data_IF_056465303409
#
_entry.id   IF_056465303409
#
_cell.length_a   1.000
_cell.length_b   1.000
_cell.length_c   1.000
_cell.angle_alpha   90.00
_cell.angle_beta   90.00
_cell.angle_gamma   90.00
#
_symmetry.space_group_name_H-M   'P 1'
#
loop_
_entity.id
_entity.type
_entity.pdbx_description
1 polymer ?
#
# COMPACT_ATOMS: atom_id res chain seq x y z
N UNK A 1 -43.61 4.85 -18.90
CA UNK A 1 -44.36 3.86 -17.08
C UNK A 1 -44.19 2.23 -17.89
N UNK A 2 -44.92 1.81 -19.15
CA UNK A 2 -45.00 0.29 -19.11
C UNK A 2 -43.53 -0.35 -19.41
N UNK A 3 -42.86 0.29 -20.48
CA UNK A 3 -41.26 -0.15 -20.78
C UNK A 3 -40.31 0.46 -19.74
N UNK A 4 -40.13 1.17 -18.78
CA UNK A 4 -39.55 0.86 -17.85
C UNK A 4 -39.64 -0.37 -16.87
N UNK A 5 -40.96 -0.07 -16.66
CA UNK A 5 -41.38 -1.31 -15.32
C UNK A 5 -40.47 -2.70 -16.13
N UNK A 6 -40.63 -2.80 -17.60
CA UNK A 6 -39.60 -3.94 -18.24
C UNK A 6 -38.28 -4.17 -18.46
N UNK A 7 -37.50 -2.78 -18.33
CA UNK A 7 -36.19 -2.87 -18.56
C UNK A 7 -35.55 -3.08 -16.60
N UNK A 8 -36.38 -2.34 -16.00
CA UNK A 8 -36.30 -2.91 -14.64
C UNK A 8 -36.28 -4.19 -14.29
N UNK A 9 -37.41 -4.89 -14.95
CA UNK A 9 -37.62 -6.17 -14.51
C UNK A 9 -36.56 -6.97 -14.87
N UNK A 10 -36.31 -6.69 -16.43
CA UNK A 10 -35.29 -7.64 -16.83
C UNK A 10 -33.52 -7.24 -16.34
N UNK A 11 -33.28 -6.62 -15.89
CA UNK A 11 -32.16 -6.06 -15.01
C UNK A 11 -32.13 -6.79 -13.25
N UNK A 12 -33.41 -6.43 -12.93
CA UNK A 12 -33.27 -7.34 -12.14
C UNK A 12 -33.19 -9.19 -12.04
N UNK A 13 -34.02 -9.71 -12.69
CA UNK A 13 -33.44 -11.24 -13.20
C UNK A 13 -32.39 -11.38 -14.03
N UNK A 14 -31.63 -10.51 -14.60
CA UNK A 14 -30.30 -11.10 -14.91
C UNK A 14 -29.82 -11.03 -13.65
N UNK A 15 -29.70 -9.49 -12.44
CA UNK A 15 -28.95 -9.41 -11.39
C UNK A 15 -29.53 -10.70 -10.34
N UNK A 16 -30.53 -11.26 -10.57
CA UNK A 16 -30.72 -12.17 -9.28
C UNK A 16 -30.55 -14.33 -10.41
N UNK A 17 -30.25 -14.21 -11.74
CA UNK A 17 -29.23 -14.85 -12.44
C UNK A 17 -27.88 -15.07 -11.94
N UNK A 18 -27.13 -13.81 -11.90
CA UNK A 18 -25.79 -13.50 -11.61
C UNK A 18 -25.58 -14.41 -10.26
N UNK A 19 -26.75 -13.65 -9.06
CA UNK A 19 -26.14 -13.99 -7.45
C UNK A 19 -26.50 -15.67 -7.67
N UNK A 20 -27.64 -16.30 -8.11
CA UNK A 20 -27.72 -17.99 -8.27
C UNK A 20 -26.54 -18.67 -9.02
N UNK A 21 -25.85 -18.39 -10.08
CA UNK A 21 -25.29 -18.84 -10.53
C UNK A 21 -24.02 -18.72 -9.89
N UNK A 22 -23.47 -17.94 -8.85
CA UNK A 22 -22.34 -18.02 -8.28
C UNK A 22 -22.40 -18.51 -7.33
N UNK A 23 -23.31 -18.74 -6.26
CA UNK A 23 -23.62 -19.51 -4.88
C UNK A 23 -24.12 -20.92 -5.01
N UNK A 24 -23.82 -21.66 -5.82
CA UNK A 24 -23.69 -23.41 -5.83
C UNK A 24 -22.56 -23.57 -5.06
N UNK A 25 -23.12 -24.02 -3.59
CA UNK A 25 -21.81 -24.57 -3.05
C UNK A 25 -21.65 -26.02 -3.46
N UNK A 26 -20.12 -25.83 -4.22
CA UNK A 26 -18.96 -27.32 -4.57
C UNK A 26 -18.28 -27.56 -3.80
N UNK A 27 -18.19 -28.54 -3.09
CA UNK A 27 -16.98 -28.89 -1.96
C UNK A 27 -15.66 -29.43 -2.48
N UNK A 28 -14.81 -28.20 -1.82
CA UNK A 28 -13.33 -28.01 -1.85
C UNK A 28 -12.23 -28.77 -1.88
N UNK A 29 -12.07 -30.40 -3.67
CA UNK A 29 -10.61 -30.42 -3.30
C UNK A 29 -10.16 -30.99 -4.83
N UNK A 30 -9.60 -29.80 -5.64
CA UNK A 30 -8.97 -30.03 -6.27
C UNK A 30 -8.40 -29.13 -7.39
N UNK A 31 -6.53 -28.88 -7.73
CA UNK A 31 -6.22 -27.54 -8.32
C UNK A 31 -6.70 -27.37 -9.81
N UNK A 32 -7.91 -28.66 -10.20
CA UNK A 32 -8.84 -27.74 -11.36
C UNK A 32 -9.69 -26.64 -10.95
N UNK A 33 -10.25 -26.15 -10.53
CA UNK A 33 -10.92 -25.27 -9.46
C UNK A 33 -10.79 -23.60 -10.52
N UNK A 34 -9.81 -23.44 -10.71
CA UNK A 34 -9.18 -22.06 -10.98
C UNK A 34 -8.99 -21.94 -12.43
N UNK A 35 -9.52 -22.45 -13.31
CA UNK A 35 -9.26 -22.82 -14.87
C UNK A 35 -11.01 -22.87 -15.02
N UNK A 36 -11.39 -23.70 -14.36
CA UNK A 36 -13.19 -23.76 -15.02
C UNK A 36 -14.06 -22.30 -14.69
N UNK A 37 -13.75 -21.19 -13.89
CA UNK A 37 -14.16 -20.29 -13.51
C UNK A 37 -13.55 -19.18 -14.50
N UNK A 38 -12.69 -19.26 -15.07
CA UNK A 38 -12.38 -18.04 -15.74
C UNK A 38 -12.84 -18.46 -17.19
N UNK A 39 -13.23 -20.05 -17.87
CA UNK A 39 -13.96 -20.24 -18.97
C UNK A 39 -15.32 -20.08 -18.98
N UNK A 40 -15.45 -20.80 -17.79
CA UNK A 40 -16.78 -19.92 -17.44
C UNK A 40 -17.33 -18.56 -17.27
N UNK A 41 -16.34 -17.66 -17.15
CA UNK A 41 -16.68 -16.02 -17.01
C UNK A 41 -16.34 -15.93 -18.71
N UNK A 42 -15.84 -16.11 -19.41
CA UNK A 42 -15.73 -16.08 -20.37
C UNK A 42 -16.38 -16.75 -21.81
N UNK A 43 -17.23 -17.69 -21.49
CA UNK A 43 -18.21 -17.99 -22.30
C UNK A 43 -19.54 -17.65 -21.70
N UNK A 44 -19.49 -17.06 -20.55
CA UNK A 44 -20.67 -16.04 -20.50
C UNK A 44 -20.88 -14.49 -21.12
N UNK A 45 -19.73 -14.08 -21.35
CA UNK A 45 -19.61 -12.65 -22.16
C UNK A 45 -19.76 -12.76 -23.47
N UNK A 46 -19.01 -14.17 -23.86
CA UNK A 46 -19.38 -14.65 -25.15
C UNK A 46 -21.10 -14.38 -25.62
N UNK A 47 -21.62 -15.50 -24.99
CA UNK A 47 -23.43 -15.41 -25.22
C UNK A 47 -24.19 -14.00 -24.97
N UNK A 48 -23.88 -13.56 -24.38
CA UNK A 48 -24.61 -11.82 -23.99
C UNK A 48 -23.94 -11.05 -25.51
N UNK A 49 -23.37 -11.18 -26.29
CA UNK A 49 -23.21 -10.86 -27.72
C UNK A 49 -24.04 -11.69 -28.79
N UNK A 50 -25.53 -12.11 -28.68
CA UNK A 50 -26.31 -11.60 -29.06
C UNK A 50 -27.06 -10.74 -29.69
N UNK A 51 -26.50 -9.91 -30.48
CA UNK A 51 -27.29 -8.34 -30.67
C UNK A 51 -28.73 -9.45 -31.68
N UNK A 52 -29.71 -9.21 -31.46
CA UNK A 52 -30.88 -9.41 -31.89
C UNK A 52 -31.07 -8.66 -33.14
N UNK A 53 -31.07 -8.96 -34.61
CA UNK A 53 -31.12 -7.85 -35.25
C UNK A 53 -32.18 -7.95 -35.80
N UNK A 54 -33.43 -7.20 -35.82
CA UNK A 54 -34.51 -6.78 -36.37
C UNK A 54 -34.42 -6.33 -37.75
N UNK A 55 -35.01 -6.85 -38.83
CA UNK A 55 -35.03 -6.25 -40.46
C UNK A 55 -35.89 -4.99 -40.06
N UNK A 56 -34.89 -4.32 -40.45
CA UNK A 56 -35.14 -2.46 -40.82
C UNK A 56 -34.66 -2.50 -42.40
N UNK A 57 -35.71 -1.45 -42.90
CA UNK A 57 -35.17 -1.59 -44.73
C UNK A 57 -33.99 -0.10 -44.98
N UNK A 58 -33.63 -0.83 -45.33
CA UNK A 58 -31.96 -0.01 -46.11
C UNK A 58 -30.91 -0.57 -44.97
N UNK A 59 -30.03 -1.15 -45.94
CA UNK A 59 -28.67 -1.41 -45.49
C UNK A 59 -27.77 -0.65 -45.13
N UNK A 60 -27.73 0.03 -44.05
CA UNK A 60 -26.28 0.56 -43.54
C UNK A 60 -26.48 0.01 -42.08
N UNK A 61 -25.54 -0.73 -41.89
CA UNK A 61 -25.10 -1.16 -40.90
C UNK A 61 -24.06 -0.27 -39.99
N UNK A 62 -24.60 0.26 -38.93
CA UNK A 62 -23.86 1.56 -37.85
C UNK A 62 -23.92 0.84 -36.35
N UNK A 63 -22.25 0.78 -36.29
CA UNK A 63 -21.97 0.42 -34.87
C UNK A 63 -21.88 1.17 -34.18
N UNK A 64 -22.77 0.66 -33.16
CA UNK A 64 -23.05 1.65 -31.63
C UNK A 64 -21.54 1.26 -30.85
N UNK A 65 -20.91 2.59 -30.52
CA UNK A 65 -19.71 2.59 -29.97
C UNK A 65 -20.12 2.07 -28.34
N UNK A 66 -18.75 1.05 -27.69
CA UNK A 66 -19.31 0.52 -26.68
C UNK A 66 -19.21 1.61 -25.51
N UNK A 67 -20.26 1.70 -24.20
CA UNK A 67 -20.67 2.30 -23.44
C UNK A 67 -19.56 2.48 -22.75
N UNK A 68 -18.85 3.92 -22.10
CA UNK A 68 -17.63 3.90 -21.08
C UNK A 68 -17.36 3.01 -19.90
N UNK A 69 -18.09 2.19 -19.82
CA UNK A 69 -17.87 0.87 -19.02
C UNK A 69 -17.03 -0.29 -19.63
N UNK A 70 -17.01 -0.39 -20.92
CA UNK A 70 -15.94 -1.42 -21.76
C UNK A 70 -15.03 -0.94 -21.49
N UNK A 71 -14.56 0.12 -21.38
CA UNK A 71 -13.05 0.93 -21.46
C UNK A 71 -12.86 1.10 -19.57
N UNK A 72 -13.87 1.59 -18.52
CA UNK A 72 -13.57 1.31 -17.21
C UNK A 72 -13.21 -0.54 -17.01
N UNK A 73 -13.70 -1.37 -17.77
CA UNK A 73 -13.20 -2.94 -17.84
C UNK A 73 -12.23 -2.93 -18.05
N UNK A 74 -12.03 -2.67 -19.48
CA UNK A 74 -10.92 -3.14 -19.71
C UNK A 74 -9.38 -2.44 -18.92
N UNK A 75 -9.69 -1.10 -18.37
CA UNK A 75 -8.52 -0.23 -17.77
C UNK A 75 -8.29 -0.78 -16.44
N UNK A 76 -9.99 -1.48 -16.05
CA UNK A 76 -9.54 -2.56 -14.48
C UNK A 76 -8.43 -3.95 -14.67
N UNK A 77 -8.84 -4.29 -15.88
CA UNK A 77 -8.01 -6.21 -16.18
C UNK A 77 -6.88 -5.29 -16.72
N UNK A 78 -6.07 -4.25 -17.09
CA UNK A 78 -5.22 -4.16 -17.42
C UNK A 78 -4.33 -3.67 -16.95
N UNK A 79 -4.68 -2.88 -15.42
CA UNK A 79 -4.43 -2.71 -13.90
C UNK A 79 -3.77 -3.64 -13.46
N UNK A 80 -4.01 -4.96 -13.79
CA UNK A 80 -3.44 -6.30 -12.80
C UNK A 80 -3.80 -5.90 -11.40
N UNK A 81 -5.20 -5.75 -11.37
CA UNK A 81 -6.10 -6.30 -9.91
C UNK A 81 -6.09 -7.86 -9.59
N UNK A 82 -5.18 -8.06 -8.49
CA UNK A 82 -5.63 -9.57 -8.44
C UNK A 82 -6.98 -9.89 -7.30
N UNK A 83 -7.81 -10.09 -8.05
CA UNK A 83 -9.45 -10.50 -7.96
C UNK A 83 -8.82 -11.82 -7.15
N UNK A 84 -8.20 -12.23 -6.38
CA UNK A 84 -8.26 -12.92 -5.04
C UNK A 84 -9.12 -12.64 -3.90
N UNK A 85 -10.39 -13.71 -4.18
CA UNK A 85 -10.84 -13.79 -2.99
C UNK A 85 -10.22 -13.43 -1.92
N UNK A 86 -9.73 -12.52 -1.24
CA UNK A 86 -9.42 -12.73 0.56
C UNK A 86 -10.43 -13.98 1.36
N UNK A 87 -9.96 -14.73 1.10
CA UNK A 87 -10.48 -15.42 1.91
C UNK A 87 -11.68 -15.49 3.37
N UNK A 88 -12.70 -15.67 3.10
CA UNK A 88 -13.65 -15.56 4.58
C UNK A 88 -12.95 -16.64 5.36
N UNK A 89 -12.05 -16.29 5.76
CA UNK A 89 -11.39 -16.97 7.13
C UNK A 89 -12.34 -18.16 7.77
N UNK A 90 -11.75 -19.51 7.87
CA UNK A 90 -12.56 -20.50 8.56
C UNK A 90 -13.52 -19.40 9.95
N UNK A 91 -14.52 -19.97 9.78
CA UNK A 91 -15.21 -19.18 10.62
C UNK A 91 -15.05 -19.05 12.16
N UNK A 92 -14.50 -17.65 12.38
CA UNK A 92 -14.31 -17.37 13.73
C UNK A 92 -15.15 -17.31 14.52
N UNK A 93 -14.87 -18.24 15.99
CA UNK A 93 -16.10 -18.51 16.93
C UNK A 93 -16.01 -17.55 17.71
N UNK A 94 -16.39 -16.57 18.43
CA UNK A 94 -16.41 -15.64 19.22
C UNK A 94 -17.89 -15.96 19.82
N UNK A 95 -17.79 -16.28 20.94
CA UNK A 95 -18.84 -17.10 21.91
C UNK A 95 -19.71 -18.35 21.07
N UNK A 96 -19.24 -18.75 20.13
CA UNK A 96 -20.08 -20.41 19.84
C UNK A 96 -21.09 -19.47 18.95
N UNK A 97 -20.82 -18.40 17.94
CA UNK A 97 -21.83 -18.27 16.74
C UNK A 97 -21.04 -18.38 15.51
N UNK A 98 -21.36 -18.79 14.27
CA UNK A 98 -20.58 -18.53 13.08
C UNK A 98 -20.28 -17.27 12.60
N UNK A 99 -19.35 -16.69 11.98
CA UNK A 99 -18.94 -15.19 11.20
C UNK A 99 -18.41 -15.56 9.76
N UNK A 100 -19.57 -14.27 8.99
CA UNK A 100 -20.36 -13.58 9.16
C UNK A 100 -21.65 -14.52 9.43
N UNK A 101 -22.60 -14.01 9.82
CA UNK A 101 -24.29 -14.70 10.27
C UNK A 101 -24.50 -15.18 9.41
N UNK A 102 -25.12 -16.51 8.80
CA UNK A 102 -26.05 -17.54 7.96
C UNK A 102 -26.42 -16.53 7.23
N UNK A 103 -26.67 -16.34 5.62
CA UNK A 103 -26.94 -15.58 5.13
C UNK A 103 -26.74 -14.12 4.38
N UNK A 104 -25.21 -14.13 5.23
CA UNK A 104 -24.29 -12.99 4.67
C UNK A 104 -23.21 -13.31 4.21
N UNK A 105 -22.80 -13.08 2.71
CA UNK A 105 -21.35 -13.10 2.33
C UNK A 105 -20.42 -11.79 2.30
N UNK A 106 -20.17 -11.09 3.42
CA UNK A 106 -19.50 -10.22 3.72
C UNK A 106 -18.02 -10.66 3.73
N UNK A 107 -16.78 -9.94 2.83
CA UNK A 107 -15.68 -9.79 2.91
C UNK A 107 -15.32 -9.09 4.21
N UNK A 108 -15.30 -9.62 5.76
CA UNK A 108 -14.74 -9.07 6.73
C UNK A 108 -14.37 -10.11 7.59
N UNK A 109 -13.23 -10.06 8.91
CA UNK A 109 -11.86 -10.61 9.44
C UNK A 109 -12.27 -10.31 10.90
N UNK A 110 -12.16 -11.16 11.73
CA UNK A 110 -11.67 -10.80 12.89
C UNK A 110 -9.91 -10.97 13.35
N UNK A 111 -9.37 -9.61 13.54
CA UNK A 111 -7.46 -10.06 13.26
C UNK A 111 -7.63 -10.59 14.82
N UNK A 112 -8.50 -9.53 15.67
CA UNK A 112 -8.87 -10.33 17.41
C UNK A 112 -10.02 -9.55 17.87
N UNK A 113 -10.48 -10.24 18.84
CA UNK A 113 -11.45 -9.70 19.62
C UNK A 113 -12.05 -8.58 19.74
N UNK A 114 -11.47 -7.69 18.80
CA UNK A 114 -12.05 -6.07 19.04
C UNK A 114 -11.04 -5.76 17.85
N UNK A 115 -10.77 -6.50 17.07
CA UNK A 115 -10.04 -5.58 15.46
C UNK A 115 -10.89 -6.00 14.39
N UNK A 116 -12.06 -5.36 13.60
CA UNK A 116 -11.96 -6.29 12.29
C UNK A 116 -11.92 -5.36 11.09
N UNK A 117 -11.02 -6.18 9.83
CA UNK A 117 -10.94 -5.83 9.07
C UNK A 117 -11.91 -5.76 7.98
N UNK A 118 -12.01 -5.08 7.36
CA UNK A 118 -13.23 -5.64 5.69
C UNK A 118 -13.19 -5.03 4.62
N UNK A 119 -13.11 -5.04 3.62
CA UNK A 119 -13.73 -4.68 2.27
C UNK A 119 -14.37 -3.44 2.56
N UNK A 120 -14.23 -2.23 1.13
CA UNK A 120 -14.95 -1.08 1.46
C UNK A 120 -16.48 -1.40 1.37
N UNK A 121 -17.02 -0.57 2.29
CA UNK A 121 -18.77 -0.86 2.38
C UNK A 121 -19.46 -0.11 0.69
N UNK A 122 -19.67 -0.81 -0.14
CA UNK A 122 -19.78 -0.21 -1.20
C UNK A 122 -21.43 0.33 -1.37
N UNK A 123 -21.86 1.43 -1.84
CA UNK A 123 -22.88 1.82 -2.66
C UNK A 123 -23.43 1.73 -3.53
N UNK A 124 -24.95 0.91 -4.25
CA UNK A 124 -25.15 0.74 -5.54
C UNK A 124 -24.32 -0.18 -6.41
N UNK A 125 -24.26 -0.01 -8.09
CA UNK A 125 -23.77 -1.23 -8.74
C UNK A 125 -22.28 -1.83 -8.39
N UNK A 126 -21.58 -1.31 -7.40
CA UNK A 126 -20.07 -1.66 -6.94
C UNK A 126 -20.27 -2.50 -5.49
N UNK A 127 -21.53 -2.73 -5.36
CA UNK A 127 -21.70 -3.55 -4.26
C UNK A 127 -21.60 -5.41 -5.21
N UNK A 128 -21.99 -5.18 -6.23
CA UNK A 128 -22.16 -6.75 -6.84
C UNK A 128 -20.42 -7.23 -6.28
N UNK A 129 -19.43 -6.52 -6.35
CA UNK A 129 -17.90 -6.72 -6.57
C UNK A 129 -17.54 -6.63 -5.23
N UNK A 130 -18.31 -5.93 -4.00
CA UNK A 130 -17.63 -5.51 -2.30
C UNK A 130 -18.97 -5.56 -1.74
N UNK A 131 -18.34 -5.34 -0.30
CA UNK A 131 -19.59 -5.80 0.72
C UNK A 131 -20.53 -4.26 0.79
N UNK A 132 -21.97 -5.07 0.28
CA UNK A 132 -23.39 -3.53 0.35
C UNK A 132 -23.06 -3.35 1.74
N UNK A 133 -23.14 -2.15 1.84
CA UNK A 133 -23.11 -1.19 2.69
C UNK A 133 -24.38 -1.66 3.54
N UNK A 134 -25.58 -1.78 3.25
CA UNK A 134 -26.29 -2.41 4.26
C UNK A 134 -26.34 -3.38 4.78
N UNK A 135 -25.92 -4.25 3.98
CA UNK A 135 -25.39 -5.28 4.88
C UNK A 135 -24.50 -5.34 6.51
N UNK A 136 -23.30 -4.48 5.64
CA UNK A 136 -22.08 -4.78 6.71
C UNK A 136 -22.69 -3.81 7.91
N UNK A 137 -23.74 -2.53 7.79
CA UNK A 137 -24.40 -2.01 8.75
C UNK A 137 -25.42 -2.75 9.34
N UNK A 138 -25.89 -3.73 8.57
CA UNK A 138 -26.91 -4.60 9.54
C UNK A 138 -26.08 -5.57 10.28
N UNK A 139 -25.28 -6.28 10.00
CA UNK A 139 -24.27 -7.31 10.83
C UNK A 139 -23.75 -6.37 12.00
N UNK A 140 -23.69 -5.31 11.69
CA UNK A 140 -22.42 -4.12 12.50
C UNK A 140 -23.66 -4.07 13.97
N UNK A 141 -24.94 -3.41 13.29
CA UNK A 141 -25.70 -3.41 14.42
C UNK A 141 -26.39 -4.44 15.02
N UNK A 142 -26.57 -5.44 14.27
CA UNK A 142 -27.23 -6.28 15.12
C UNK A 142 -26.21 -7.32 16.20
N UNK A 143 -24.95 -6.82 16.14
CA UNK A 143 -23.92 -7.69 16.83
C UNK A 143 -23.26 -6.86 17.77
N UNK A 144 -23.39 -5.42 17.00
CA UNK A 144 -22.46 -4.75 18.07
C UNK A 144 -23.01 -3.58 18.20
N UNK A 145 -24.39 -3.22 18.12
CA UNK A 145 -25.11 -2.53 18.39
C UNK A 145 -24.73 -1.00 19.61
N UNK A 146 -24.12 0.31 18.92
CA UNK A 146 -23.83 0.78 19.71
C UNK A 146 -22.03 0.88 19.56
N UNK A 147 -21.67 -0.01 19.92
CA UNK A 147 -20.55 -1.01 20.41
C UNK A 147 -19.59 -0.32 19.27
N UNK A 148 -19.74 -0.14 17.78
CA UNK A 148 -18.75 0.32 16.83
C UNK A 148 -18.72 1.41 16.23
N UNK A 149 -16.70 0.98 15.95
CA UNK A 149 -16.65 2.52 15.37
C UNK A 149 -15.72 2.32 14.08
N UNK A 150 -16.02 2.89 12.85
CA UNK A 150 -15.75 2.35 11.72
C UNK A 150 -14.52 3.35 10.99
N UNK A 151 -13.25 3.08 10.57
CA UNK A 151 -11.98 3.88 9.79
C UNK A 151 -11.71 3.42 8.47
N UNK A 152 -12.23 4.84 7.75
CA UNK A 152 -11.96 4.69 6.75
C UNK A 152 -10.37 5.13 6.10
N UNK A 153 -10.14 4.15 5.62
CA UNK A 153 -8.56 4.33 5.26
C UNK A 153 -8.68 5.03 3.52
N UNK A 154 -9.67 5.55 3.37
CA UNK A 154 -9.60 6.24 1.37
C UNK A 154 -9.41 6.98 1.13
N UNK A 155 -8.44 7.25 0.63
CA UNK A 155 -8.30 8.70 -0.18
C UNK A 155 -8.81 9.17 -1.22
N UNK A 156 -9.08 7.93 -1.79
CA UNK A 156 -9.94 7.97 -3.47
C UNK A 156 -11.45 8.14 -3.31
N UNK A 157 -12.94 7.40 -1.94
CA UNK A 157 -13.34 7.19 -1.86
C UNK A 157 -14.06 7.87 -0.29
N UNK A 158 -15.41 7.57 0.09
CA UNK A 158 -15.81 8.06 1.23
C UNK A 158 -17.45 7.98 0.99
N UNK A 159 -18.22 8.18 2.35
CA UNK A 159 -19.00 7.76 2.30
C UNK A 159 -20.04 8.73 3.38
N UNK A 160 -21.17 9.03 3.59
CA UNK A 160 -21.88 9.45 4.14
C UNK A 160 -21.68 8.71 6.17
N UNK A 161 -20.98 9.47 6.87
CA UNK A 161 -20.60 9.14 8.37
C UNK A 161 -22.05 8.68 9.04
N UNK A 162 -23.26 9.14 8.83
CA UNK A 162 -24.57 9.30 9.40
C UNK A 162 -25.10 7.81 8.54
N UNK A 163 -24.43 6.94 7.73
CA UNK A 163 -25.11 5.70 7.66
C UNK A 163 -24.49 4.97 8.71
N UNK A 164 -23.68 4.91 9.24
CA UNK A 164 -22.96 4.47 10.52
C UNK A 164 -23.47 4.95 11.92
N UNK A 165 -24.19 6.00 11.96
CA UNK A 165 -24.78 6.73 13.46
C UNK A 165 -23.51 7.70 13.49
N UNK A 166 -22.68 8.60 12.47
CA UNK A 166 -21.55 9.02 12.68
C UNK A 166 -20.40 8.48 13.68
N UNK A 167 -20.68 7.40 14.06
CA UNK A 167 -19.30 6.50 14.26
C UNK A 167 -18.09 6.03 13.11
N UNK A 168 -17.62 7.13 12.32
CA UNK A 168 -16.72 6.85 11.01
C UNK A 168 -15.68 7.85 11.25
N UNK A 169 -14.87 7.68 11.11
CA UNK A 169 -13.62 8.78 10.74
C UNK A 169 -12.63 8.57 10.14
N UNK A 170 -11.94 9.24 9.49
CA UNK A 170 -11.10 9.16 8.13
C UNK A 170 -9.62 9.25 8.54
N UNK A 171 -8.88 7.95 8.07
CA UNK A 171 -7.40 8.16 7.97
C UNK A 171 -7.02 8.04 6.27
N UNK A 172 -7.13 8.96 5.57
CA UNK A 172 -7.10 9.00 3.96
C UNK A 172 -5.58 8.97 3.45
N UNK A 173 -4.94 7.82 3.09
CA UNK A 173 -3.85 7.91 2.08
C UNK A 173 -3.82 6.69 0.97
N UNK A 174 -3.47 6.88 -0.34
CA UNK A 174 -3.45 6.04 -1.47
C UNK A 174 -3.23 5.37 -1.63
N UNK A 175 -3.71 4.26 -2.30
CA UNK A 175 -3.54 3.05 -2.61
C UNK A 175 -1.92 2.52 -3.01
N UNK A 176 -1.62 1.37 -2.40
CA UNK A 176 -0.21 0.97 -2.21
C UNK A 176 0.47 2.10 -1.94
N UNK A 177 0.50 3.37 -1.18
CA UNK A 177 1.23 3.88 -0.60
C UNK A 177 1.67 3.14 1.37
N UNK A 178 2.41 4.32 1.45
CA UNK A 178 2.22 4.65 3.38
C UNK A 178 1.76 5.98 3.55
N UNK A 179 1.40 5.58 4.88
CA UNK A 179 0.85 6.72 5.61
C UNK A 179 1.92 7.55 6.38
N UNK A 180 1.93 8.89 6.71
CA UNK A 180 3.09 9.50 7.81
C UNK A 180 2.81 8.95 8.87
N UNK A 181 4.22 9.31 9.81
CA UNK A 181 3.77 8.36 10.81
C UNK A 181 3.16 9.01 12.06
N UNK A 182 2.90 10.65 11.93
CA UNK A 182 2.33 10.89 13.02
C UNK A 182 0.73 10.28 12.72
N UNK A 183 0.05 10.42 11.60
CA UNK A 183 -0.94 10.07 10.86
C UNK A 183 -1.13 8.44 11.45
N UNK A 184 -0.08 7.28 11.68
CA UNK A 184 -0.26 6.74 12.37
C UNK A 184 -0.33 6.49 13.35
N UNK A 185 0.47 7.30 14.25
CA UNK A 185 0.20 7.81 15.52
C UNK A 185 -1.71 7.99 15.84
N UNK A 186 -1.77 8.87 15.06
CA UNK A 186 -3.28 9.94 15.33
C UNK A 186 -4.63 8.54 15.77
N UNK A 187 -4.10 7.81 14.51
CA UNK A 187 -5.03 6.61 14.27
C UNK A 187 -4.94 5.59 15.10
N UNK A 188 -3.92 5.04 15.75
CA UNK A 188 -3.52 4.59 17.06
C UNK A 188 -4.20 5.11 18.43
N UNK A 189 -3.79 6.17 18.39
CA UNK A 189 -4.54 6.77 19.90
C UNK A 189 -6.18 6.85 19.58
N UNK A 190 -6.82 7.19 18.57
CA UNK A 190 -7.99 7.21 18.30
C UNK A 190 -9.05 5.82 18.40
N UNK A 191 -8.12 4.26 18.18
CA UNK A 191 -8.53 3.28 18.11
C UNK A 191 -8.61 2.90 19.76
N UNK A 192 -7.42 3.59 20.26
CA UNK A 192 -6.92 3.01 21.99
C UNK A 192 -7.86 3.45 22.28
N UNK A 193 -8.70 4.80 22.51
CA UNK A 193 -9.41 5.41 23.14
C UNK A 193 -10.50 4.83 22.95
N UNK A 194 -10.99 4.59 22.03
CA UNK A 194 -12.36 3.98 21.73
C UNK A 194 -12.67 2.51 22.36
N UNK A 195 -11.70 1.76 22.28
CA UNK A 195 -11.37 0.68 22.63
C UNK A 195 -11.33 0.86 24.44
N UNK A 196 -10.63 2.15 24.64
CA UNK A 196 -10.64 2.31 26.24
C UNK A 196 -12.02 1.95 26.82
N UNK A 197 -12.87 3.12 25.82
CA UNK A 197 -14.49 3.51 26.63
C UNK A 197 -15.70 2.41 27.31
N UNK A 198 -15.30 1.66 26.31
CA UNK A 198 -16.20 0.18 26.50
C UNK A 198 -15.51 -1.38 26.13
N UNK A 199 -15.80 -2.05 27.01
CA UNK A 199 -14.72 -3.27 26.65
C UNK A 199 -15.80 -4.14 25.87
N UNK A 200 -17.02 -3.58 25.67
CA UNK A 200 -17.89 -4.46 24.28
C UNK A 200 -17.15 -3.97 22.78
N UNK A 201 -16.68 -2.63 22.84
CA UNK A 201 -16.48 -1.72 21.61
C UNK A 201 -15.47 -2.54 21.01
N UNK A 202 -15.69 -2.66 19.92
CA UNK A 202 -14.76 -2.90 18.46
C UNK A 202 -13.99 -1.94 17.76
N UNK A 203 -13.32 -1.75 16.60
CA UNK A 203 -12.92 -0.94 16.10
C UNK A 203 -13.29 -1.63 14.36
N UNK A 204 -13.42 -1.27 14.00
CA UNK A 204 -13.60 -1.44 12.31
C UNK A 204 -12.84 -0.87 10.97
N UNK A 205 -12.03 -1.28 10.95
CA UNK A 205 -11.08 -1.00 10.00
C UNK A 205 -10.81 -1.12 8.30
N UNK A 206 -11.04 -0.57 7.13
CA UNK A 206 -11.66 -1.16 5.73
C UNK A 206 -10.51 -0.47 5.03
N UNK A 207 -10.27 -0.06 3.84
CA UNK A 207 -9.77 0.54 2.62
C UNK A 207 -10.53 -0.48 1.32
N UNK A 208 -9.95 -0.46 0.04
CA UNK A 208 -10.60 -1.31 -1.18
C UNK A 208 -11.15 -2.03 -1.07
N UNK A 209 -9.75 -3.02 -0.12
CA UNK A 209 -9.64 -4.55 -0.54
C UNK A 209 -9.47 -5.29 0.84
N UNK A 210 -9.32 -4.07 1.74
CA UNK A 210 -8.91 -4.36 3.12
C UNK A 210 -7.99 -5.85 3.46
N UNK A 211 -6.74 -5.21 2.38
CA UNK A 211 -5.57 -5.88 2.33
C UNK A 211 -4.03 -5.23 2.79
N UNK A 212 -3.63 -4.17 1.90
CA UNK A 212 -2.30 -3.72 2.21
C UNK A 212 -2.85 -2.33 3.52
N UNK A 213 -3.39 -1.57 3.06
CA UNK A 213 -3.31 -0.39 3.16
C UNK A 213 -3.93 -0.51 5.02
N UNK A 214 -5.18 -1.59 4.93
CA UNK A 214 -6.03 -1.87 6.34
C UNK A 214 -4.86 -2.94 7.24
N UNK A 215 -4.07 -3.59 6.39
CA UNK A 215 -3.29 -4.12 7.21
C UNK A 215 -2.32 -3.45 7.73
N UNK A 216 -1.57 -2.17 7.22
CA UNK A 216 -0.52 -1.44 7.78
C UNK A 216 -1.46 -0.75 8.80
N UNK A 217 -1.99 -0.57 9.18
CA UNK A 217 -2.59 0.15 10.20
C UNK A 217 -3.16 -0.66 11.38
N UNK A 218 -4.03 -1.93 10.84
CA UNK A 218 -4.65 -2.83 11.89
C UNK A 218 -3.01 -3.29 12.52
N UNK A 219 -2.20 -3.62 12.32
CA UNK A 219 -0.49 -4.33 12.49
C UNK A 219 0.46 -3.23 13.31
N UNK A 220 0.10 -1.88 12.32
CA UNK A 220 -0.02 -0.68 13.72
C UNK A 220 0.02 -0.32 14.68
N UNK A 221 -1.51 -0.16 15.23
CA UNK A 221 -2.27 -0.66 16.09
C UNK A 221 -1.83 -2.36 17.44
N UNK A 222 -2.05 -3.06 16.53
CA UNK A 222 -1.36 -4.13 17.41
C UNK A 222 0.02 -4.28 18.07
N UNK A 223 0.72 -3.35 17.13
CA UNK A 223 2.09 -3.05 17.62
C UNK A 223 2.12 -1.78 18.95
N UNK A 224 0.97 -1.16 18.67
CA UNK A 224 1.13 0.43 19.61
C UNK A 224 0.27 -0.69 21.33
N UNK A 225 -0.30 -1.63 21.01
CA UNK A 225 -0.97 -2.49 21.81
C UNK A 225 0.32 -3.66 22.57
N UNK A 226 1.54 -3.47 22.22
CA UNK A 226 2.53 -4.00 23.23
C UNK A 226 3.29 -5.71 21.94
N UNK A 227 2.41 -5.43 21.05
CA UNK A 227 3.32 -6.22 19.96
C UNK A 227 4.09 -6.05 19.39
N UNK A 228 4.98 -7.20 19.00
CA UNK A 228 6.62 -7.04 17.90
C UNK A 228 5.69 -6.67 16.47
N UNK A 229 6.27 -6.19 15.47
CA UNK A 229 5.90 -6.01 14.03
C UNK A 229 6.01 -7.06 13.03
N UNK A 230 6.57 -8.37 13.48
CA UNK A 230 6.24 -9.02 12.81
C UNK A 230 5.40 -10.12 13.00
N UNK A 231 5.27 -10.35 14.51
CA UNK A 231 4.19 -10.88 14.85
C UNK A 231 2.89 -10.18 14.72
N UNK A 232 2.51 -8.97 14.61
CA UNK A 232 1.27 -8.37 14.10
C UNK A 232 1.30 -8.39 12.28
N UNK A 233 2.11 -8.40 12.09
CA UNK A 233 2.10 -8.72 10.38
C UNK A 233 1.29 -10.08 9.61
N UNK A 234 2.44 -11.00 10.92
CA UNK A 234 1.91 -12.44 10.80
C UNK A 234 0.53 -12.88 10.93
N UNK A 235 0.12 -12.03 12.22
CA UNK A 235 -1.28 -12.80 12.79
C UNK A 235 -2.37 -11.81 11.86
N UNK A 236 -1.70 -10.42 11.34
CA UNK A 236 -2.83 -10.46 10.45
C UNK A 236 -3.09 -10.96 8.72
N UNK A 237 -2.26 -11.49 8.02
CA UNK A 237 -1.69 -12.65 7.39
C UNK A 237 -2.82 -13.61 7.46
N UNK A 238 -2.57 -14.22 8.52
CA UNK A 238 -2.95 -15.76 9.23
C UNK A 238 -4.48 -15.51 9.13
N UNK A 239 -5.51 -14.24 9.73
CA UNK A 239 -6.47 -14.08 10.04
C UNK A 239 -7.00 -13.63 8.59
N UNK A 240 -6.52 -12.58 7.82
CA UNK A 240 -7.15 -12.14 6.80
C UNK A 240 -6.99 -12.62 5.55
N UNK A 241 -5.92 -13.61 5.51
CA UNK A 241 -5.60 -14.22 4.09
C UNK A 241 -5.72 -15.76 3.87
N UNK A 242 -5.95 -16.13 3.11
CA UNK A 242 -5.85 -17.81 3.39
C UNK A 242 -4.37 -18.23 2.61
N UNK A 243 -3.36 -17.50 2.08
CA UNK A 243 -2.27 -17.71 1.40
C UNK A 243 -1.24 -17.10 2.45
N UNK A 244 -1.16 -16.49 3.09
CA UNK A 244 -0.52 -15.60 4.14
C UNK A 244 -0.44 -14.16 3.42
N UNK A 245 -0.82 -13.77 2.64
CA UNK A 245 -0.11 -12.82 2.16
C UNK A 245 -1.22 -11.80 2.40
N UNK A 246 -0.87 -11.40 3.80
CA UNK A 246 -1.43 -9.98 4.47
C UNK A 246 -1.03 -8.35 3.93
N UNK A 247 -0.07 -8.36 4.92
CA UNK A 247 0.53 -6.86 3.92
C UNK A 247 1.51 -7.21 3.11
N UNK A 248 1.75 -7.54 1.97
CA UNK A 248 2.61 -7.72 1.00
C UNK A 248 3.15 -6.92 0.68
N UNK A 249 2.82 -5.21 0.38
CA UNK A 249 4.20 -4.39 0.29
C UNK A 249 5.44 -4.31 1.11
N UNK A 250 6.94 -4.49 0.57
CA UNK A 250 7.64 -4.24 1.48
C UNK A 250 7.67 -2.76 2.25
N UNK A 251 7.30 -2.05 1.64
CA UNK A 251 7.45 -0.75 1.94
C UNK A 251 6.22 -0.40 3.54
N UNK A 252 5.37 -1.14 3.00
CA UNK A 252 4.08 -0.91 4.27
C UNK A 252 4.52 -1.76 5.17
N UNK A 253 5.38 -3.06 5.10
CA UNK A 253 6.03 -3.45 6.24
C UNK A 253 7.25 -2.74 6.81
N UNK A 254 7.61 -2.06 6.19
CA UNK A 254 8.96 -1.08 7.01
C UNK A 254 8.59 -0.05 7.56
N UNK A 255 7.37 0.27 7.28
CA UNK A 255 6.58 1.30 7.99
C UNK A 255 5.81 0.65 9.18
N UNK A 256 5.48 -0.47 9.50
CA UNK A 256 5.17 -1.30 10.75
C UNK A 256 6.50 -1.48 11.46
N UNK A 257 7.84 -1.35 10.82
CA UNK A 257 8.87 -1.49 11.50
C UNK A 257 9.74 -0.25 11.91
N UNK A 258 9.28 0.45 11.47
CA UNK A 258 9.61 2.67 11.38
C UNK A 258 8.55 2.38 12.84
N UNK A 259 7.52 2.07 13.04
CA UNK A 259 6.33 1.98 14.10
C UNK A 259 7.14 1.96 15.35
N UNK A 260 7.24 0.42 15.13
CA UNK A 260 7.97 -0.29 16.01
C UNK A 260 9.13 0.10 16.55
N UNK A 261 10.17 0.96 16.04
CA UNK A 261 11.34 1.52 16.72
C UNK A 261 10.90 2.47 17.56
N UNK A 262 9.78 3.60 16.98
CA UNK A 262 9.75 4.88 17.91
C UNK A 262 8.77 4.93 18.70
N UNK A 263 8.31 3.13 19.40
CA UNK A 263 7.38 2.74 20.49
C UNK A 263 8.39 2.71 21.57
N UNK A 264 7.94 3.32 22.93
CA UNK A 264 8.57 3.22 24.19
C UNK A 264 7.52 2.39 25.24
N UNK A 265 7.56 1.22 25.59
CA UNK A 265 7.05 0.81 27.13
C UNK A 265 7.36 0.93 28.26
N UNK A 266 6.42 1.60 28.91
CA UNK A 266 6.84 1.56 30.47
C UNK A 266 6.93 0.33 31.16
N UNK A 267 8.28 -0.38 30.94
CA UNK A 267 8.42 -1.77 31.96
C UNK A 267 7.58 -1.62 33.25
N UNK A 268 7.13 -0.82 34.00
CA UNK A 268 6.42 -0.90 35.22
C UNK A 268 4.82 -0.36 35.17
N UNK A 269 4.17 -0.05 33.71
CA UNK A 269 2.70 -0.36 33.79
C UNK A 269 1.92 -0.48 32.19
N UNK A 270 1.87 -1.99 31.88
CA UNK A 270 1.71 -2.32 30.26
C UNK A 270 0.49 -2.07 30.17
N UNK A 271 -0.10 -1.67 30.98
CA UNK A 271 -1.58 -1.27 30.61
C UNK A 271 -1.57 0.19 30.21
N UNK A 272 -0.49 1.01 30.14
CA UNK A 272 -0.65 2.36 29.75
C UNK A 272 -0.10 2.22 28.22
N UNK A 273 -0.66 3.25 27.32
CA UNK A 273 -0.18 3.49 26.09
C UNK A 273 1.23 3.57 26.08
N UNK A 274 2.17 3.25 24.85
CA UNK A 274 3.64 3.10 24.53
C UNK A 274 3.68 4.42 24.93
N UNK A 275 4.88 5.65 24.57
CA UNK A 275 4.99 6.76 24.61
C UNK A 275 5.81 6.89 22.73
N UNK A 276 5.19 7.72 22.19
CA UNK A 276 5.60 7.76 20.61
C UNK A 276 6.46 8.61 20.44
N UNK A 277 8.16 8.23 20.30
CA UNK A 277 8.62 9.06 20.06
C UNK A 277 8.99 9.97 18.09
N UNK A 278 7.84 10.41 17.88
CA UNK A 278 8.32 10.60 16.71
C UNK A 278 9.77 11.16 16.30
N UNK A 279 10.34 11.11 14.90
CA UNK A 279 11.03 11.40 14.76
C UNK A 279 11.32 12.87 14.33
N UNK A 280 12.34 13.61 14.33
CA UNK A 280 12.68 14.97 13.73
C UNK A 280 12.46 15.10 12.25
N UNK A 281 12.01 15.80 11.91
CA UNK A 281 12.38 16.13 10.52
C UNK A 281 13.83 16.70 9.93
N UNK A 282 13.99 14.89 9.52
CA UNK A 282 16.05 15.08 9.14
C UNK A 282 16.01 15.01 7.87
N UNK A 283 16.07 16.45 7.32
CA UNK A 283 16.64 16.17 5.95
C UNK A 283 18.07 15.91 5.37
N UNK A 284 18.33 15.14 3.80
CA UNK A 284 19.30 14.28 3.84
C UNK A 284 19.52 14.88 2.50
N UNK A 285 20.53 14.91 2.04
CA UNK A 285 21.01 15.13 0.53
C UNK A 285 20.76 13.70 -0.16
N UNK A 286 20.21 13.71 -1.03
CA UNK A 286 20.37 12.48 -2.29
C UNK A 286 21.14 13.07 -3.06
N UNK A 287 22.37 12.56 -3.12
CA UNK A 287 23.49 12.29 -3.83
C UNK A 287 23.71 11.62 -5.34
N UNK A 288 23.21 10.26 -4.96
CA UNK A 288 23.52 9.35 -6.65
C UNK A 288 22.51 8.64 -5.96
N UNK A 289 21.96 7.93 -7.40
CA UNK A 289 21.18 6.67 -7.18
C UNK A 289 21.66 5.70 -8.36
N UNK A 290 21.80 4.28 -7.64
CA UNK A 290 22.44 3.85 -8.55
C UNK A 290 21.28 2.10 -8.91
N UNK A 291 21.55 1.97 -9.84
CA UNK A 291 20.96 -0.18 -10.39
C UNK A 291 22.27 -0.59 -10.22
N UNK A 292 21.96 -1.90 -9.75
CA UNK A 292 23.13 -3.37 -9.40
C UNK A 292 22.75 -4.25 -10.28
N UNK A 293 23.40 -4.88 -11.22
CA UNK A 293 23.09 -5.83 -11.85
C UNK A 293 21.85 -5.97 -12.77
N UNK A 294 21.76 -4.76 -13.52
CA UNK A 294 20.59 -4.66 -14.67
C UNK A 294 20.77 -5.50 -15.49
N UNK A 295 20.11 -5.88 -16.70
CA UNK A 295 20.04 -6.82 -17.63
C UNK A 295 18.92 -6.54 -18.28
N UNK A 296 19.86 -6.30 -19.61
CA UNK A 296 19.07 -5.79 -21.14
C UNK A 296 18.35 -4.74 -21.29
N UNK A 297 18.82 -3.78 -20.15
CA UNK A 297 18.64 -2.07 -20.55
C UNK A 297 19.54 -1.62 -20.24
N UNK A 298 19.35 -0.21 -20.85
CA UNK A 298 20.59 1.00 -20.95
C UNK A 298 20.08 1.88 -20.12
N UNK A 299 18.87 2.22 -19.63
CA UNK A 299 18.72 3.34 -19.32
C UNK A 299 17.26 2.89 -18.04
N UNK A 300 16.98 3.89 -16.96
CA UNK A 300 15.91 3.65 -16.04
C UNK A 300 15.85 4.92 -15.52
N UNK A 301 14.31 5.45 -15.92
CA UNK A 301 13.89 6.84 -15.06
C UNK A 301 13.44 6.77 -14.07
N UNK A 302 13.42 7.46 -13.40
CA UNK A 302 12.87 7.88 -11.94
C UNK A 302 12.43 8.73 -11.46
N UNK A 303 11.44 9.04 -10.47
CA UNK A 303 10.76 10.36 -10.18
C UNK A 303 10.82 10.35 -8.82
N UNK A 304 11.45 10.72 -7.91
CA UNK A 304 11.37 10.87 -6.44
C UNK A 304 10.36 11.75 -5.94
N UNK A 305 9.31 11.60 -5.07
CA UNK A 305 8.23 12.22 -4.62
C UNK A 305 8.32 11.92 -3.08
N UNK A 306 7.57 13.49 -2.33
CA UNK A 306 7.57 13.55 -0.72
C UNK A 306 6.35 13.70 -0.46
N UNK A 307 5.81 13.08 0.54
CA UNK A 307 4.35 13.26 1.16
C UNK A 307 4.03 15.04 1.65
N UNK A 308 3.66 15.70 0.81
CA UNK A 308 3.55 16.97 1.32
C UNK A 308 2.41 17.09 2.41
N UNK A 309 2.76 17.56 3.82
CA UNK A 309 1.55 18.07 4.34
C UNK A 309 0.70 19.09 4.02
N UNK A 310 -0.64 19.45 3.86
CA UNK A 310 -1.32 20.15 3.79
C UNK A 310 -2.12 20.53 4.71
N UNK A 311 -2.07 22.40 5.26
CA UNK A 311 -2.94 22.61 6.23
C UNK A 311 -4.34 22.60 6.21
N UNK A 312 -5.00 21.72 7.35
CA UNK A 312 -6.26 21.63 6.98
C UNK A 312 -6.67 20.52 6.49
N UNK A 313 -5.99 19.65 5.72
CA UNK A 313 -6.79 18.39 5.30
C UNK A 313 -5.67 17.01 5.70
N UNK A 314 -6.38 16.00 6.05
CA UNK A 314 -5.70 14.91 6.48
C UNK A 314 -4.98 13.77 5.48
N UNK A 315 -5.62 14.59 4.59
CA UNK A 315 -4.20 13.79 3.28
C UNK A 315 -3.38 14.53 2.40
N UNK A 316 -2.72 13.61 2.91
CA UNK A 316 -0.85 14.18 2.24
C UNK A 316 -0.89 13.60 1.06
N UNK A 317 -0.59 14.14 -0.11
CA UNK A 317 -0.29 14.01 -1.75
C UNK A 317 1.28 14.02 -2.04
N UNK A 318 1.19 12.52 -2.36
CA UNK A 318 2.61 12.67 -2.60
C UNK A 318 2.95 13.50 -4.34
N UNK A 319 3.80 14.73 -3.57
CA UNK A 319 4.60 15.54 -4.62
C UNK A 319 5.77 15.46 -5.88
N UNK A 320 5.85 15.09 -6.74
CA UNK A 320 7.20 15.18 -7.35
C UNK A 320 8.23 16.15 -7.42
N UNK A 321 9.54 16.05 -6.97
CA UNK A 321 10.51 16.72 -6.01
C UNK A 321 11.16 16.59 -7.61
N UNK A 322 11.68 15.93 -8.00
CA UNK A 322 12.59 15.46 -9.81
C UNK A 322 11.89 14.51 -10.29
N UNK A 323 12.36 14.31 -11.61
CA UNK A 323 12.33 13.31 -12.59
C UNK A 323 13.78 13.13 -13.21
N UNK A 324 14.26 12.00 -13.45
CA UNK A 324 16.07 11.94 -14.24
C UNK A 324 15.64 10.74 -14.82
N UNK A 325 17.07 10.18 -15.25
CA UNK A 325 17.05 8.84 -15.55
C UNK A 325 18.84 8.49 -15.24
N UNK A 326 18.46 7.49 -14.46
CA UNK A 326 19.96 6.38 -14.66
C UNK A 326 20.02 5.62 -15.97
N UNK A 327 21.65 6.00 -16.25
CA UNK A 327 21.88 5.44 -17.96
C UNK A 327 23.66 4.73 -17.19
N UNK A 328 24.23 4.13 -18.40
CA UNK A 328 25.48 3.15 -17.90
C UNK A 328 26.17 3.98 -17.71
N UNK A 329 26.95 3.31 -16.68
CA UNK A 329 28.71 4.13 -16.22
C UNK A 329 29.29 4.47 -17.19
N UNK A 330 29.76 5.44 -17.29
CA UNK A 330 30.78 5.41 -18.61
C UNK A 330 32.05 5.21 -18.13
N UNK A 331 33.04 4.55 -18.86
CA UNK A 331 34.41 4.05 -18.36
C UNK A 331 34.99 5.92 -18.24
N UNK A 332 35.73 5.98 -17.40
CA UNK A 332 36.90 7.51 -17.61
C UNK A 332 35.95 8.52 -17.24
N UNK A 333 34.81 8.61 -16.65
CA UNK A 333 33.75 9.96 -16.38
C UNK A 333 33.57 9.95 -14.96
N UNK A 334 34.44 9.67 -13.93
CA UNK A 334 33.99 10.19 -12.73
C UNK A 334 34.54 11.44 -12.79
N UNK A 335 33.32 12.58 -12.81
CA UNK A 335 33.38 14.33 -12.61
C UNK A 335 34.35 14.05 -11.25
N UNK A 336 34.85 15.21 -11.64
CA UNK A 336 35.99 15.43 -10.45
C UNK A 336 36.09 15.36 -8.63
N UNK A 337 34.12 14.94 -8.71
CA UNK A 337 33.58 15.35 -6.78
C UNK A 337 32.87 13.94 -6.66
N UNK A 338 32.80 13.23 -7.22
CA UNK A 338 32.13 11.70 -6.65
C UNK A 338 32.75 11.23 -5.33
N UNK A 339 32.45 11.82 -4.36
CA UNK A 339 32.92 11.48 -2.93
C UNK A 339 33.33 9.69 -2.97
N UNK A 340 34.49 9.35 -2.90
CA UNK A 340 35.02 8.10 -3.36
C UNK A 340 35.35 7.60 -1.49
N UNK A 341 34.34 8.26 -0.53
CA UNK A 341 34.47 7.58 0.59
C UNK A 341 32.96 7.76 1.27
N UNK A 342 32.71 6.94 1.77
CA UNK A 342 31.31 6.80 2.36
C UNK A 342 31.25 6.46 3.67
N UNK A 343 30.38 7.21 4.56
CA UNK A 343 30.75 6.81 6.11
C UNK A 343 29.56 6.01 6.17
N UNK A 344 29.81 4.45 6.68
CA UNK A 344 29.19 3.82 7.67
C UNK A 344 28.85 3.67 9.01
N UNK A 345 27.74 3.49 9.59
CA UNK A 345 27.91 3.30 10.78
C UNK A 345 27.04 1.92 11.38
N UNK A 346 28.02 1.14 11.53
CA UNK A 346 27.93 -0.32 11.76
C UNK A 346 27.41 -0.04 13.55
N UNK A 347 25.64 -1.10 13.39
CA UNK A 347 25.61 -1.43 15.06
C UNK A 347 25.39 -2.74 14.91
N UNK A 348 26.67 -3.25 16.24
CA UNK A 348 26.58 -4.27 16.56
C UNK A 348 25.94 -4.58 17.20
N UNK A 349 24.77 -5.64 16.89
CA UNK A 349 23.84 -5.93 17.92
C UNK A 349 24.42 -6.22 19.52
N UNK A 350 23.71 -6.04 20.26
CA UNK A 350 23.68 -6.52 21.86
C UNK A 350 24.36 -6.30 22.74
N UNK A 351 24.64 -5.05 23.28
CA UNK A 351 24.93 -4.67 24.74
C UNK A 351 24.53 -3.48 24.90
N UNK A 352 23.60 -3.31 25.76
CA UNK A 352 22.41 -2.08 26.31
C UNK A 352 23.54 -1.45 27.26
N UNK A 353 24.67 -1.45 27.45
CA UNK A 353 25.60 -0.46 28.46
C UNK A 353 26.93 0.06 27.71
N UNK A 354 27.13 -0.37 26.73
CA UNK A 354 28.53 0.81 26.62
C UNK A 354 27.85 1.82 25.45
N UNK A 355 28.55 3.22 25.98
CA UNK A 355 28.46 4.18 24.37
C UNK A 355 29.87 3.85 23.77
N UNK A 356 29.82 2.85 23.00
CA UNK A 356 30.92 2.77 21.87
C UNK A 356 30.99 3.89 20.97
N UNK A 357 31.96 4.06 21.00
CA UNK A 357 32.39 5.42 19.86
C UNK A 357 31.69 4.70 18.32
N UNK A 358 31.17 5.63 17.51
CA UNK A 358 30.82 5.19 16.01
C UNK A 358 32.25 4.79 15.43
N UNK A 359 32.30 3.58 15.58
CA UNK A 359 32.99 2.96 13.60
C UNK A 359 32.60 3.41 12.68
N UNK A 360 33.31 4.43 11.94
CA UNK A 360 33.58 5.35 10.52
C UNK A 360 34.32 4.59 10.07
N UNK A 361 33.53 3.58 9.35
CA UNK A 361 33.71 2.89 7.78
C UNK A 361 33.99 3.73 6.77
N UNK A 362 35.05 3.89 6.31
CA UNK A 362 35.44 4.46 4.67
C UNK A 362 35.53 3.84 3.53
N UNK A 363 34.12 3.05 3.25
CA UNK A 363 33.70 2.70 2.30
C UNK A 363 34.44 3.35 0.69
N UNK A 364 35.62 2.60 0.28
CA UNK A 364 35.66 3.30 -1.42
C UNK A 364 35.18 2.35 -2.21
N UNK A 365 34.64 3.28 -3.12
CA UNK A 365 34.09 2.76 -4.28
C UNK A 365 34.90 1.75 -5.63
N UNK A 366 35.66 0.50 -5.34
CA UNK A 366 36.32 -0.03 -5.61
C UNK A 366 35.90 -0.42 -6.78
N UNK A 367 34.32 -0.59 -7.27
CA UNK A 367 33.72 -0.94 -8.31
C UNK A 367 34.14 -0.88 -9.81
N UNK A 368 35.38 -1.69 -10.07
CA UNK A 368 35.82 -1.59 -11.41
C UNK A 368 34.61 -2.87 -12.20
N UNK A 369 34.41 -1.96 -12.85
CA UNK A 369 33.34 -2.52 -14.04
C UNK A 369 33.84 -3.89 -14.71
N UNK A 370 35.25 -4.33 -14.04
CA UNK A 370 36.34 -4.68 -14.66
C UNK A 370 36.19 -6.50 -14.37
N UNK A 371 35.91 -6.52 -13.07
CA UNK A 371 35.83 -8.22 -12.44
C UNK A 371 34.29 -9.14 -12.84
N UNK A 372 33.44 -8.50 -13.04
CA UNK A 372 32.23 -8.73 -13.13
C UNK A 372 31.13 -7.82 -14.38
N UNK A 373 31.08 -8.91 -15.26
CA UNK A 373 30.41 -8.38 -16.55
C UNK A 373 28.89 -8.05 -16.25
N UNK A 374 29.00 -7.34 -15.18
CA UNK A 374 27.48 -6.94 -14.64
C UNK A 374 26.96 -5.54 -15.17
N UNK A 375 26.08 -5.03 -15.58
CA UNK A 375 25.98 -3.82 -16.20
C UNK A 375 24.99 -3.01 -15.13
N UNK A 376 25.98 -1.74 -14.91
CA UNK A 376 25.14 -0.80 -13.88
C UNK A 376 24.56 0.63 -14.39
N UNK A 377 23.49 0.86 -14.07
CA UNK A 377 23.10 2.07 -14.23
C UNK A 377 22.82 2.83 -13.16
N UNK A 378 23.86 4.61 -13.27
CA UNK A 378 23.69 5.21 -12.35
C UNK A 378 23.02 6.61 -12.58
N UNK A 379 23.05 7.50 -12.02
CA UNK A 379 22.54 8.78 -11.69
C UNK A 379 23.24 9.56 -10.80
N UNK A 380 24.16 10.61 -10.58
CA UNK A 380 24.34 11.56 -10.04
C UNK A 380 23.89 12.83 -10.02
N UNK A 381 23.76 13.70 -8.65
CA UNK A 381 23.16 14.70 -8.77
C UNK A 381 24.75 15.76 -8.31
N UNK A 382 24.74 16.79 -9.83
CA UNK A 382 25.57 17.74 -9.73
C UNK A 382 25.66 18.58 -8.44
N UNK A 383 23.94 19.17 -8.50
CA UNK A 383 23.80 19.39 -6.98
C UNK A 383 22.87 18.51 -5.90
N UNK A 384 23.12 18.29 -5.10
CA UNK A 384 22.22 17.31 -4.48
C UNK A 384 21.05 17.62 -3.86
N UNK A 385 20.26 15.95 -4.25
CA UNK A 385 18.76 16.60 -4.22
C UNK A 385 18.45 16.73 -2.46
N UNK A 386 18.16 17.87 -1.69
CA UNK A 386 17.29 17.65 -0.72
C UNK A 386 16.24 17.13 -0.57
N UNK A 387 16.07 15.88 0.04
CA UNK A 387 14.84 15.48 0.96
C UNK A 387 14.45 15.28 1.86
N UNK A 388 12.93 14.99 2.72
CA UNK A 388 12.85 14.92 4.10
C UNK A 388 11.35 14.27 3.92
N UNK A 389 11.64 13.39 5.51
CA UNK A 389 10.74 13.06 6.19
C UNK A 389 10.34 11.65 5.26
N UNK A 390 8.77 11.39 4.52
CA UNK A 390 8.31 10.36 4.17
C UNK A 390 8.49 10.51 2.42
N UNK A 391 9.56 9.84 1.52
CA UNK A 391 9.87 9.98 0.68
C UNK A 391 9.30 8.62 -0.47
N UNK A 392 9.11 8.70 -1.63
CA UNK A 392 8.92 7.44 -2.58
C UNK A 392 9.45 7.89 -4.04
N UNK A 393 10.77 6.56 -4.61
CA UNK A 393 11.36 6.97 -5.43
C UNK A 393 10.92 5.82 -6.30
N UNK A 394 10.37 6.05 -7.93
CA UNK A 394 9.53 5.38 -8.58
C UNK A 394 10.36 5.14 -9.87
N UNK A 395 10.18 3.75 -10.49
CA UNK A 395 11.41 3.80 -11.30
C UNK A 395 10.03 3.34 -12.80
N UNK A 396 10.73 3.88 -13.93
CA UNK A 396 9.87 3.48 -14.99
C UNK A 396 10.67 3.09 -16.43
N UNK A 397 11.10 2.12 -16.96
CA UNK A 397 11.12 1.22 -18.56
C UNK A 397 11.37 2.83 -19.25
N UNK A 398 10.41 3.95 -18.79
CA UNK A 398 10.42 4.92 -20.20
C UNK A 398 9.68 5.89 -19.28
N UNK A 399 9.86 7.49 -19.85
CA UNK A 399 9.33 8.35 -19.53
C UNK A 399 7.57 8.19 -19.31
N UNK A 400 7.35 7.73 -20.60
CA UNK A 400 5.90 7.48 -20.91
C UNK A 400 5.62 5.86 -21.06
N UNK A 401 5.60 5.21 -19.90
CA UNK A 401 5.44 4.10 -19.71
C UNK A 401 5.12 3.32 -18.58
N UNK A 402 5.19 1.89 -18.53
CA UNK A 402 4.67 1.36 -17.20
C UNK A 402 5.37 1.55 -15.80
N UNK A 403 5.43 1.26 -14.98
CA UNK A 403 6.16 1.66 -14.01
C UNK A 403 6.66 0.06 -13.34
N UNK A 404 8.17 -0.15 -13.62
CA UNK A 404 8.62 -1.33 -12.87
C UNK A 404 8.40 -1.73 -11.70
N UNK A 405 9.01 -0.68 -10.26
CA UNK A 405 8.52 -0.85 -9.33
C UNK A 405 8.99 0.25 -8.39
N UNK A 406 8.79 1.06 -7.13
CA UNK A 406 8.77 1.93 -6.52
C UNK A 406 9.64 1.51 -5.04
N UNK A 407 9.65 2.59 -4.19
CA UNK A 407 10.10 2.31 -2.56
C UNK A 407 9.75 3.29 -1.96
N UNK A 408 9.13 3.02 -0.78
CA UNK A 408 9.22 4.15 0.15
C UNK A 408 9.88 4.18 1.15
N UNK A 409 10.59 5.45 2.20
CA UNK A 409 11.03 4.89 3.09
C UNK A 409 10.92 6.32 3.84
N UNK A 410 11.46 6.47 4.89
CA UNK A 410 11.73 7.87 5.72
C UNK A 410 12.67 7.89 5.97
N UNK A 411 13.50 9.22 5.64
CA UNK A 411 14.58 10.19 5.99
C UNK A 411 15.10 9.98 7.44
N UNK A 412 14.51 9.63 8.59
CA UNK A 412 14.60 9.74 9.45
C UNK A 412 15.72 8.47 10.36
N UNK A 413 15.28 7.93 9.38
CA UNK A 413 15.41 6.01 9.59
C UNK A 413 17.01 5.43 8.68
N UNK A 414 16.99 6.30 7.99
CA UNK A 414 18.82 6.01 7.28
C UNK A 414 19.58 6.28 8.61
N UNK A 415 20.49 5.59 8.90
CA UNK A 415 21.36 5.48 9.71
C UNK A 415 22.85 5.48 9.06
N UNK A 416 23.09 5.12 7.64
CA UNK A 416 24.36 5.36 7.28
C UNK A 416 23.85 6.36 6.04
N UNK A 417 25.20 6.66 5.78
CA UNK A 417 24.79 7.18 4.22
C UNK A 417 24.90 6.47 3.29
N UNK A 418 24.16 5.09 2.88
CA UNK A 418 23.90 4.09 2.19
C UNK A 418 22.40 3.69 2.49
N UNK A 419 21.66 3.42 1.30
CA UNK A 419 20.36 2.80 1.54
C UNK A 419 19.85 1.84 0.21
N UNK A 420 20.69 0.81 0.59
CA UNK A 420 20.60 -0.53 -0.53
C UNK A 420 18.78 -1.05 -0.47
N UNK A 421 18.58 -1.60 -1.35
CA UNK A 421 17.13 -1.98 -1.77
C UNK A 421 17.37 -3.21 -2.38
N UNK A 422 16.99 -4.76 -2.32
CA UNK A 422 17.04 -5.67 -2.67
C UNK A 422 15.79 -5.93 -3.47
N UNK A 423 16.08 -6.26 -4.66
CA UNK A 423 14.86 -6.89 -5.45
C UNK A 423 13.56 -7.29 -4.66
N UNK A 424 13.53 -8.20 -3.55
CA UNK A 424 12.58 -8.21 -2.32
C UNK A 424 11.76 -7.27 -1.26
N UNK A 425 12.65 -5.91 -1.28
CA UNK A 425 12.35 -4.95 -0.55
C UNK A 425 11.84 -4.08 -1.76
N UNK A 426 11.97 -3.85 -2.88
CA UNK A 426 11.16 -3.25 -4.06
C UNK A 426 9.56 -3.54 -3.76
N UNK A 427 8.68 -2.51 -3.94
CA UNK A 427 7.15 -2.56 -4.33
C UNK A 427 6.86 -2.89 -5.34
N UNK A 428 5.81 -3.58 -5.93
CA UNK A 428 4.76 -3.98 -7.13
C UNK A 428 5.83 -4.60 -8.26
N UNK A 429 6.97 -5.20 -8.01
CA UNK A 429 7.93 -5.71 -8.92
C UNK A 429 7.41 -6.37 -10.24
N UNK A 430 7.02 -6.31 -10.97
CA UNK A 430 6.40 -6.92 -11.91
C UNK A 430 6.91 -7.68 -12.69
N UNK A 431 7.08 -8.29 -14.21
CA UNK A 431 7.35 -9.47 -15.33
C UNK A 431 8.20 -8.19 -16.03
N UNK A 432 8.20 -7.25 -16.15
CA UNK A 432 8.99 -5.91 -16.69
C UNK A 432 10.28 -5.47 -15.55
N UNK A 433 9.70 -5.68 -14.43
CA UNK A 433 10.65 -4.80 -13.19
C UNK A 433 11.65 -6.33 -12.96
N UNK A 434 11.28 -7.35 -13.21
CA UNK A 434 12.03 -8.58 -12.96
C UNK A 434 12.92 -8.90 -14.04
N UNK A 435 12.60 -8.74 -15.19
CA UNK A 435 13.15 -8.62 -16.48
C UNK A 435 14.56 -7.87 -16.44
N UNK A 436 14.31 -7.02 -15.94
CA UNK A 436 15.79 -6.33 -15.57
C UNK A 436 16.26 -6.35 -14.71
N UNK A 437 15.98 -7.26 -13.88
CA UNK A 437 16.71 -7.54 -11.92
C UNK A 437 17.61 -8.94 -13.00
N UNK A 438 19.04 -8.79 -12.50
CA UNK A 438 19.71 -10.09 -12.39
C UNK A 438 19.86 -10.59 -10.99
N UNK A 439 20.18 -11.85 -10.55
CA UNK A 439 20.63 -12.70 -9.81
C UNK A 439 20.82 -11.54 -8.43
N UNK A 440 21.95 -10.56 -8.23
CA UNK A 440 22.38 -10.00 -7.48
C UNK A 440 21.93 -8.23 -7.43
N UNK A 441 20.61 -8.40 -8.05
CA UNK A 441 20.07 -6.69 -8.47
C UNK A 441 19.62 -5.94 -7.19
N UNK A 442 20.46 -4.42 -7.14
CA UNK A 442 19.30 -3.99 -5.79
C UNK A 442 19.52 -2.39 -6.29
N UNK A 443 18.96 -1.98 -5.92
CA UNK A 443 18.58 -0.37 -5.87
C UNK A 443 19.70 0.30 -4.68
N UNK A 444 20.47 1.10 -4.88
CA UNK A 444 21.55 1.70 -3.86
C UNK A 444 21.08 3.74 -4.39
N UNK A 445 20.73 4.05 -2.81
CA UNK A 445 20.25 5.45 -2.76
C UNK A 445 21.22 6.06 -1.76
N UNK A 446 22.24 6.91 -2.06
CA UNK A 446 23.26 7.57 -1.91
C UNK A 446 23.19 8.72 -1.26
N UNK A 447 23.29 9.29 0.20
CA UNK A 447 23.04 10.23 0.94
C UNK A 447 24.14 10.79 1.28
N UNK A 448 24.14 12.48 1.79
CA UNK A 448 25.20 12.95 2.30
C UNK A 448 25.11 12.67 3.81
N UNK A 449 26.21 12.95 4.52
CA UNK A 449 25.95 13.02 6.16
C UNK A 449 25.38 13.54 6.75
N UNK A 450 24.45 13.11 7.64
CA UNK A 450 23.39 12.97 8.46
C UNK A 450 23.78 14.70 9.21
N UNK A 451 22.53 15.94 8.68
CA UNK A 451 23.23 17.32 9.59
C UNK A 451 23.83 17.86 8.62
N UNK A 452 24.11 17.71 7.34
CA UNK A 452 24.91 19.21 6.64
C UNK A 452 24.02 20.26 7.49
N UNK A 453 24.82 21.13 7.90
CA UNK A 453 24.44 22.10 8.38
C UNK A 453 23.62 23.18 7.55
N UNK A 454 22.56 23.43 7.11
CA UNK A 454 21.48 23.98 6.02
C UNK A 454 22.55 25.52 6.32
N UNK A 455 23.35 26.03 5.06
CA UNK A 455 24.29 27.20 5.18
C UNK A 455 22.88 28.31 5.64
N UNK A 456 23.63 29.16 6.59
CA UNK A 456 22.96 30.30 6.91
C UNK A 456 22.28 31.43 6.09
N UNK A 457 22.62 31.23 4.77
CA UNK A 457 22.19 31.99 3.27
C UNK A 457 20.48 31.51 3.11
N UNK A 458 20.04 30.87 3.59
CA UNK A 458 18.82 30.16 2.97
C UNK A 458 18.05 30.15 4.49
N UNK A 459 17.78 30.98 5.33
CA UNK A 459 17.05 31.23 6.14
C UNK A 459 17.23 32.88 6.13
N UNK A 460 17.61 33.78 5.84
CA UNK A 460 16.94 35.01 5.49
C UNK A 460 16.20 35.70 4.63
N UNK A 461 15.61 34.91 4.06
CA UNK A 461 14.52 35.32 2.90
C UNK A 461 13.58 36.09 3.10
N UNK A 462 13.02 35.13 4.33
CA UNK A 462 11.66 35.27 4.93
C UNK A 462 11.58 36.24 6.13
N UNK A 463 12.15 37.32 6.93
CA UNK A 463 12.53 38.27 7.79
C UNK A 463 13.33 39.69 7.35
N UNK A 464 12.69 40.67 6.23
CA UNK A 464 13.17 41.43 5.84
C UNK A 464 12.13 42.42 5.20
N UNK A 465 10.94 42.84 5.13
CA UNK A 465 10.56 44.54 5.35
C UNK A 465 8.94 44.69 6.05
N UNK A 466 9.53 44.90 7.32
CA UNK A 466 8.27 46.16 8.05
C UNK A 466 8.88 47.34 8.50
#
# INVERSE_FOLDING_TARGET
MAEEFQTLSRVFSINYFFQNCVCQKVSSKSPLYEQVRVEKAKGILFSGISVNTSPGIDGKRTLLAPSNWFSQFLNLCQNGWDFLKVGSGEGWERGGTQWPPEGYDLDMSYITNRLLAMSFPAQSMRAVFRNPLWQVKNVLDMRHSEHYKVYNLCAEETYDPSLFHGRVEGYPFDDNHVPSLTMIQQFCESVHLWLLDDPENIAVIHCMAGKGRTGLMVCAYLVYSGMSAEAALQLYAERRTTNNQGVSIPSQRRYVGYWYKILSFLKNKPSLPPHVNLPEPSPRELRRIRLYDTMNINSVFFVVSELLQVAGNDYHPPVEVIRSCCRPVKQGNHGPNSPRFFRLFINNGEDENKVEEPHVVVQMDTESSVIDQKTCLDCYFEDPLLVSGDVRVSFYERMIGGRLFYACFNTAFITSSLLQLPLSDLDKVGRRGKSIAGPSFFVELLFGPANAEVPEFLTEACHGDS
#
